data_IF_828683148785
#
_entry.id   IF_828683148785
#
_cell.length_a   1.000
_cell.length_b   1.000
_cell.length_c   1.000
_cell.angle_alpha   90.00
_cell.angle_beta   90.00
_cell.angle_gamma   90.00
#
_symmetry.space_group_name_H-M   'P 1'
#
loop_
_entity.id
_entity.type
_entity.pdbx_description
1 polymer ?
#
# COMPACT_ATOMS: atom_id res chain seq x y z
N UNK A 1 13.94 3.81 21.60
CA UNK A 1 12.78 4.33 21.09
C UNK A 1 11.96 3.39 21.17
N UNK A 2 10.83 4.70 21.22
CA UNK A 2 9.33 4.33 21.68
C UNK A 2 8.56 4.24 20.13
N UNK A 3 7.99 3.27 19.78
CA UNK A 3 7.48 3.14 18.62
C UNK A 3 6.31 3.49 18.73
N UNK A 4 6.13 5.23 18.03
CA UNK A 4 4.79 5.84 18.31
C UNK A 4 3.50 5.18 17.15
N UNK A 5 2.78 5.12 18.02
CA UNK A 5 2.01 3.88 17.41
C UNK A 5 0.95 4.94 16.63
N UNK A 6 0.98 4.47 15.17
CA UNK A 6 0.53 5.37 13.95
C UNK A 6 -0.89 5.24 13.96
N UNK A 7 -2.16 6.34 14.86
CA UNK A 7 -3.21 6.45 14.87
C UNK A 7 -3.72 6.38 12.87
N UNK A 8 -4.43 5.39 12.75
CA UNK A 8 -5.32 5.28 11.51
C UNK A 8 -5.99 6.60 10.59
N UNK A 9 -5.20 7.02 9.57
CA UNK A 9 -6.23 8.58 8.95
C UNK A 9 -6.75 7.64 7.91
N UNK A 10 -8.01 8.27 7.37
CA UNK A 10 -9.05 8.19 6.66
C UNK A 10 -9.37 8.83 5.58
N UNK A 11 -9.24 8.96 4.12
CA UNK A 11 -9.13 9.38 3.29
C UNK A 11 -9.73 8.87 1.96
N UNK A 12 -10.70 9.60 1.02
CA UNK A 12 -11.11 9.25 0.05
C UNK A 12 -10.06 8.43 -1.25
N UNK A 13 -8.69 9.26 -1.27
CA UNK A 13 -7.68 9.04 -1.97
C UNK A 13 -6.44 8.45 -1.60
N UNK A 14 -5.99 7.46 -2.04
CA UNK A 14 -4.80 6.59 -1.00
C UNK A 14 -3.66 7.19 -1.23
N UNK A 15 -3.24 7.59 -2.68
CA UNK A 15 -2.23 8.62 -2.97
C UNK A 15 -1.76 10.05 -2.21
N UNK A 16 -3.03 10.59 -1.84
CA UNK A 16 -3.02 11.63 -1.08
C UNK A 16 -3.00 11.99 0.43
N UNK A 17 -3.40 10.44 1.06
CA UNK A 17 -3.03 10.33 2.41
C UNK A 17 -1.48 9.87 2.52
N UNK A 18 -0.95 9.77 1.34
CA UNK A 18 0.76 9.00 1.37
C UNK A 18 1.46 10.05 1.24
N UNK A 19 1.09 11.29 0.80
CA UNK A 19 1.60 12.53 -0.34
C UNK A 19 3.01 13.02 1.09
N UNK A 20 4.09 12.82 1.16
CA UNK A 20 4.92 13.36 1.48
C UNK A 20 5.50 12.76 2.54
N UNK A 21 4.47 11.27 2.78
CA UNK A 21 4.92 10.07 3.80
C UNK A 21 6.19 9.26 3.54
N UNK A 22 6.71 8.86 4.38
CA UNK A 22 7.96 7.50 4.07
C UNK A 22 7.51 6.24 5.02
N UNK A 23 7.48 5.03 4.37
CA UNK A 23 7.65 3.98 5.50
C UNK A 23 6.39 3.02 4.86
N UNK A 24 6.33 2.20 5.70
CA UNK A 24 5.44 0.58 5.03
C UNK A 24 4.26 0.87 6.08
N UNK A 25 3.08 0.72 5.02
CA UNK A 25 1.81 1.17 5.40
C UNK A 25 0.66 -0.45 5.49
N UNK A 26 -0.29 -0.48 6.09
CA UNK A 26 -1.12 -1.39 6.46
C UNK A 26 -2.06 -0.30 5.37
N UNK A 27 -2.95 -0.67 4.75
CA UNK A 27 -4.17 0.30 4.42
C UNK A 27 -5.08 -0.74 4.00
N UNK A 28 -6.70 -0.51 4.74
CA UNK A 28 -7.58 -1.20 4.34
C UNK A 28 -8.79 -0.29 3.10
N UNK A 29 -9.54 -0.76 2.51
CA UNK A 29 -10.58 -0.70 1.90
C UNK A 29 -11.55 -1.42 1.27
N UNK A 30 -12.61 -1.49 1.84
CA UNK A 30 -14.17 -2.29 1.66
C UNK A 30 -13.74 -3.78 2.08
N UNK A 31 -13.34 -3.77 3.68
CA UNK A 31 -13.00 -5.20 3.75
C UNK A 31 -12.01 -5.83 3.57
N UNK A 32 -11.15 -4.97 2.59
CA UNK A 32 -9.72 -5.75 1.86
C UNK A 32 -8.52 -5.08 2.59
N UNK A 33 -7.58 -5.73 2.92
CA UNK A 33 -6.20 -5.21 3.76
C UNK A 33 -5.03 -5.02 1.93
N UNK A 34 -4.65 -4.28 2.28
CA UNK A 34 -3.25 -3.92 1.39
C UNK A 34 -1.89 -3.71 2.26
N UNK A 35 -0.78 -3.73 1.28
CA UNK A 35 0.45 -3.56 1.92
C UNK A 35 0.76 -1.92 0.85
N UNK A 36 1.22 -0.97 1.15
CA UNK A 36 1.45 -0.06 0.60
C UNK A 36 2.98 0.26 0.84
N UNK A 37 4.10 0.63 -0.17
CA UNK A 37 5.21 1.51 0.56
C UNK A 37 5.26 3.00 0.17
N UNK A 38 5.53 4.04 0.84
CA UNK A 38 5.33 5.32 0.27
C UNK A 38 7.23 5.74 0.78
N UNK A 39 7.67 6.35 -0.11
CA UNK A 39 9.32 6.27 -0.55
C UNK A 39 9.30 8.23 -0.47
N UNK A 40 10.20 9.25 -0.11
CA UNK A 40 10.46 10.38 -0.52
C UNK A 40 10.22 10.91 -1.99
N UNK A 41 9.50 11.33 -2.75
CA UNK A 41 9.14 11.94 -3.94
C UNK A 41 8.10 10.87 -4.54
N UNK A 42 7.58 9.77 -3.78
CA UNK A 42 6.90 9.16 -4.43
C UNK A 42 5.95 8.20 -3.48
N UNK A 43 4.36 9.14 -3.44
CA UNK A 43 3.70 8.61 -2.35
C UNK A 43 3.06 7.10 -2.51
N UNK A 44 3.48 6.63 -3.97
CA UNK A 44 2.94 5.08 -3.64
C UNK A 44 4.47 4.52 -4.65
N UNK A 45 5.34 3.92 -3.76
CA UNK A 45 6.60 3.28 -4.00
C UNK A 45 6.50 1.99 -4.52
N UNK A 46 5.52 1.21 -4.19
CA UNK A 46 5.05 -0.27 -4.19
C UNK A 46 3.63 -0.14 -3.47
N UNK A 47 2.82 -0.86 -4.43
CA UNK A 47 1.60 -1.59 -3.76
C UNK A 47 0.19 -0.07 -4.40
N UNK A 48 -0.64 -0.14 -3.98
CA UNK A 48 -1.60 -1.12 -2.67
C UNK A 48 -1.54 -2.37 -3.50
N UNK A 49 -0.75 -3.48 -2.46
CA UNK A 49 -0.47 -5.19 -2.71
C UNK A 49 -1.36 -5.74 -1.93
N UNK A 50 -2.75 -6.25 -2.54
CA UNK A 50 -3.89 -7.01 -1.41
C UNK A 50 -3.42 -7.86 -0.80
N UNK A 51 -3.62 -8.21 0.78
CA UNK A 51 -3.21 -9.22 2.02
C UNK A 51 -4.11 -10.01 2.22
N UNK A 52 -4.31 -11.12 2.82
CA UNK A 52 -4.96 -12.13 2.88
C UNK A 52 -6.48 -11.94 1.72
N UNK A 53 -7.53 -12.57 2.65
CA UNK A 53 -8.86 -12.47 1.94
C UNK A 53 -9.22 -11.57 2.27
N UNK A 54 -9.99 -10.34 1.26
CA UNK A 54 -11.33 -9.86 1.72
C UNK A 54 -12.45 -10.32 2.49
N UNK A 55 -12.55 -9.28 4.06
CA UNK A 55 -13.55 -9.68 4.41
C UNK A 55 -14.71 -9.46 3.73
N UNK A 56 -15.55 -10.14 3.40
CA UNK A 56 -17.16 -9.99 2.29
C UNK A 56 -17.99 -10.43 3.68
N UNK A 57 -18.40 -9.20 3.96
CA UNK A 57 -19.82 -9.03 4.64
C UNK A 57 -20.08 -7.98 3.82
N UNK A 58 -21.61 -9.14 3.53
CA UNK A 58 -22.18 -8.06 2.55
C UNK A 58 -22.64 -6.90 2.54
N UNK A 59 -22.25 -5.91 1.50
CA UNK A 59 -22.58 -4.57 1.56
C UNK A 59 -23.99 -4.35 1.54
N UNK A 60 -24.60 -3.57 2.96
CA UNK A 60 -25.70 -2.72 2.94
C UNK A 60 -25.45 -1.47 2.31
N UNK A 61 -25.73 -1.60 0.65
CA UNK A 61 -25.84 -0.34 0.25
C UNK A 61 -24.78 0.65 0.19
N UNK A 62 -23.47 0.42 -0.48
CA UNK A 62 -22.33 2.00 -0.36
C UNK A 62 -22.73 2.80 -1.43
N UNK A 63 -23.20 3.54 -1.25
CA UNK A 63 -23.62 5.14 -1.81
C UNK A 63 -22.82 6.42 -2.25
N UNK A 64 -21.28 5.68 -2.21
CA UNK A 64 -20.44 6.58 -2.43
C UNK A 64 -19.05 5.85 -2.70
N UNK A 65 -17.90 6.42 -2.90
CA UNK A 65 -16.32 5.61 -2.90
C UNK A 65 -16.19 6.02 -1.32
N UNK A 66 -15.63 4.34 -0.91
CA UNK A 66 -15.36 3.95 0.40
C UNK A 66 -13.60 4.77 0.87
N UNK A 67 -13.95 5.78 1.90
CA UNK A 67 -12.32 6.13 1.89
C UNK A 67 -11.47 4.60 3.06
N UNK A 68 -10.49 4.71 1.79
CA UNK A 68 -8.89 4.60 2.70
C UNK A 68 -9.02 4.46 4.15
N UNK A 69 -8.48 3.62 4.99
CA UNK A 69 -8.07 3.88 6.21
C UNK A 69 -6.66 3.73 6.09
N UNK A 70 -5.38 3.99 6.42
CA UNK A 70 -3.97 4.14 6.24
C UNK A 70 -3.37 4.06 7.75
N UNK A 71 -2.48 2.92 7.94
CA UNK A 71 -1.51 2.97 9.47
C UNK A 71 -0.32 2.89 9.06
N UNK A 72 0.31 3.50 9.49
CA UNK A 72 1.69 3.30 8.97
C UNK A 72 2.90 2.26 10.32
N UNK A 73 2.75 0.88 10.20
CA UNK A 73 3.79 -0.33 10.37
C UNK A 73 4.71 0.18 10.65
N UNK A 74 5.75 0.60 9.80
CA UNK A 74 6.94 0.87 10.12
C UNK A 74 7.69 2.16 9.11
N UNK A 75 9.09 2.52 9.73
CA UNK A 75 9.28 3.94 8.68
C UNK A 75 10.26 2.57 7.75
N UNK A 76 10.65 1.98 7.50
CA UNK A 76 11.32 1.18 6.76
C UNK A 76 10.78 1.43 5.66
N UNK A 77 11.51 1.46 3.99
CA UNK A 77 10.87 1.21 2.79
C UNK A 77 12.08 0.34 1.78
N UNK A 78 12.42 -0.53 2.45
CA UNK A 78 13.22 -1.21 2.23
C UNK A 78 12.82 -2.63 0.77
N UNK A 79 11.07 -2.88 1.73
CA UNK A 79 9.73 -3.61 0.74
C UNK A 79 9.87 -3.41 -0.36
N UNK A 80 9.96 -1.88 -0.90
CA UNK A 80 9.85 -1.32 -2.50
C UNK A 80 10.94 -1.96 -2.77
N UNK A 81 12.58 -2.02 -2.46
CA UNK A 81 13.97 -2.51 -3.57
C UNK A 81 13.61 -4.17 -3.38
N UNK A 82 12.95 -4.87 -2.46
CA UNK A 82 13.06 -6.07 -3.15
C UNK A 82 12.59 -6.85 -3.98
N UNK A 83 11.41 -6.36 -4.33
CA UNK A 83 11.08 -6.40 -5.90
C UNK A 83 11.28 -6.25 -6.94
N UNK A 84 12.42 -5.07 -7.27
CA UNK A 84 12.98 -4.43 -8.31
C UNK A 84 14.39 -6.04 -9.05
N UNK A 85 13.87 -6.90 -8.16
CA UNK A 85 14.73 -7.60 -8.56
C UNK A 85 13.76 -9.27 -9.36
N UNK A 86 12.19 -9.09 -8.88
CA UNK A 86 11.35 -9.79 -10.30
C UNK A 86 11.23 -9.51 -11.05
N UNK A 87 12.59 -8.79 -11.96
CA UNK A 87 11.76 -9.23 -13.53
C UNK A 87 11.77 -10.27 -13.38
N UNK A 88 10.63 -10.88 -14.75
CA UNK A 88 11.19 -12.32 -14.93
C UNK A 88 12.05 -12.45 -15.36
N UNK A 89 12.80 -13.78 -14.77
CA UNK A 89 13.89 -14.63 -15.66
C UNK A 89 13.35 -14.91 -16.86
N UNK A 90 14.12 -14.34 -17.99
CA UNK A 90 13.78 -14.76 -19.73
C UNK A 90 12.96 -13.66 -20.45
N UNK A 91 13.89 -12.92 -20.51
CA UNK A 91 13.49 -11.92 -22.03
C UNK A 91 14.73 -11.52 -22.07
N UNK A 92 15.91 -12.18 -22.25
CA UNK A 92 16.75 -11.89 -23.37
C UNK A 92 16.49 -12.22 -24.58
N UNK A 93 15.63 -11.67 -25.54
CA UNK A 93 15.71 -11.66 -26.87
C UNK A 93 17.10 -11.17 -27.31
N UNK A 94 17.79 -12.32 -27.73
CA UNK A 94 18.87 -12.26 -28.61
C UNK A 94 18.64 -12.24 -29.96
N UNK A 95 18.46 -10.98 -30.86
CA UNK A 95 17.88 -11.24 -32.01
C UNK A 95 19.14 -11.13 -32.29
N UNK A 96 19.80 -12.02 -32.86
CA UNK A 96 20.96 -11.82 -34.56
C UNK A 96 20.53 -13.39 -35.06
#
# INVERSE_FOLDING_TARGET
MKLQINVPVSGLDLASLLQGEEGFFLCQNRGQNFITVAKAGHSIAFGPTPIGRGIIEQPSVSLGPEPWVVTKISNSTEFAEFRGTTGVPGASREMR
#
